data_IF_605291004127
#
_entry.id   IF_605291004127
#
_cell.length_a   1.000
_cell.length_b   1.000
_cell.length_c   1.000
_cell.angle_alpha   90.00
_cell.angle_beta   90.00
_cell.angle_gamma   90.00
#
_symmetry.space_group_name_H-M   'P 1'
#
loop_
_entity.id
_entity.type
_entity.pdbx_description
1 polymer ?
#
# COMPACT_ATOMS: atom_id res chain seq x y z
N UNK A 1 -4.89 3.49 8.79
CA UNK A 1 -3.66 2.64 9.29
C UNK A 1 -3.66 0.97 9.22
N UNK A 2 -3.12 0.48 9.12
CA UNK A 2 -2.98 -1.27 9.31
C UNK A 2 -3.80 -1.93 9.97
N UNK A 3 -4.33 -2.64 9.86
CA UNK A 3 -5.12 -3.97 10.39
C UNK A 3 -4.57 -5.92 10.59
N UNK A 4 -3.19 -5.28 10.15
CA UNK A 4 -2.00 -6.30 10.38
C UNK A 4 -1.52 -7.09 11.42
N UNK A 5 -2.23 -8.02 12.44
CA UNK A 5 -1.64 -8.85 13.07
C UNK A 5 0.14 -8.62 13.18
N UNK A 6 0.98 -7.64 12.68
CA UNK A 6 2.34 -8.24 12.79
C UNK A 6 3.53 -7.34 13.38
N UNK A 7 4.33 -8.20 13.99
CA UNK A 7 5.45 -7.27 14.94
C UNK A 7 6.31 -6.71 13.93
N UNK A 8 6.16 -6.22 12.06
CA UNK A 8 6.83 -5.80 11.41
C UNK A 8 6.66 -4.03 11.05
N UNK A 9 5.67 -3.70 12.12
CA UNK A 9 5.73 -2.67 12.24
C UNK A 9 4.31 -1.89 11.68
N UNK A 10 3.09 -2.78 11.43
CA UNK A 10 2.34 -2.63 10.67
C UNK A 10 1.57 -1.86 11.62
N UNK A 11 1.34 -1.92 12.81
CA UNK A 11 0.76 -1.48 14.10
C UNK A 11 1.79 -0.05 14.83
N UNK A 12 2.86 0.21 14.20
CA UNK A 12 3.42 1.35 15.03
C UNK A 12 2.70 2.28 15.27
N UNK A 13 1.97 3.01 14.18
CA UNK A 13 1.45 4.31 14.34
C UNK A 13 0.07 4.16 15.13
N UNK A 14 -0.56 3.15 15.35
CA UNK A 14 -1.65 2.83 16.39
C UNK A 14 -1.35 2.88 18.06
N UNK A 15 0.28 1.96 17.91
CA UNK A 15 0.89 2.01 19.57
C UNK A 15 1.41 3.20 19.84
N UNK A 16 2.27 4.24 18.57
CA UNK A 16 2.68 4.88 19.27
C UNK A 16 1.44 6.04 19.62
N UNK A 17 0.24 5.73 18.77
CA UNK A 17 -0.51 7.27 18.91
C UNK A 17 -1.35 6.73 21.07
N UNK A 18 -1.83 5.66 21.08
CA UNK A 18 -2.49 5.08 22.09
C UNK A 18 -1.47 4.84 23.35
N UNK A 19 -0.13 4.62 23.21
CA UNK A 19 0.62 4.34 24.32
C UNK A 19 2.32 5.15 24.40
N UNK A 20 2.25 6.06 23.04
CA UNK A 20 3.59 6.93 23.29
C UNK A 20 4.83 6.14 23.18
N UNK A 21 4.53 5.07 22.28
CA UNK A 21 5.88 3.56 21.80
C UNK A 21 5.52 2.77 21.15
N UNK A 22 6.21 2.29 19.70
CA UNK A 22 5.92 0.97 19.60
C UNK A 22 6.26 -0.33 20.05
N UNK A 23 5.03 -0.88 20.33
CA UNK A 23 5.19 -1.94 21.09
C UNK A 23 4.89 -3.27 19.90
N UNK A 24 5.78 -4.17 20.27
CA UNK A 24 6.25 -5.35 19.13
C UNK A 24 6.12 -6.51 20.29
N UNK A 25 5.30 -6.74 21.29
CA UNK A 25 5.64 -8.18 21.90
C UNK A 25 3.84 -8.72 21.52
N UNK A 26 3.79 -9.69 21.39
CA UNK A 26 2.90 -10.77 20.75
C UNK A 26 1.87 -10.46 21.76
N UNK A 27 1.67 -9.94 22.98
CA UNK A 27 0.48 -9.61 23.76
C UNK A 27 -0.48 -8.44 23.07
N UNK A 28 0.36 -7.60 23.00
CA UNK A 28 0.05 -6.53 22.56
C UNK A 28 -0.40 -6.29 20.68
N UNK A 29 0.09 -7.09 20.17
CA UNK A 29 0.16 -7.74 18.52
C UNK A 29 -1.31 -8.31 18.43
N UNK A 30 -1.82 -9.06 19.36
CA UNK A 30 -3.01 -9.82 19.20
C UNK A 30 -4.39 -9.02 20.04
N UNK A 31 -3.74 -7.90 21.10
CA UNK A 31 -5.18 -7.60 21.53
C UNK A 31 -5.79 -6.57 20.64
N UNK A 32 -6.47 -7.49 19.61
CA UNK A 32 -7.18 -6.05 18.58
C UNK A 32 -8.62 -5.65 19.55
N UNK A 33 -9.05 -6.07 20.29
CA UNK A 33 -10.36 -6.30 20.69
C UNK A 33 -10.03 -5.12 21.66
N UNK A 34 -8.82 -5.19 22.44
CA UNK A 34 -8.50 -3.88 23.80
C UNK A 34 -8.44 -2.81 23.03
N UNK A 35 -7.12 -3.26 21.69
CA UNK A 35 -6.62 -2.07 20.83
C UNK A 35 -8.19 -1.42 20.47
N UNK A 36 -8.60 -2.10 19.44
CA UNK A 36 -10.07 -0.88 19.20
C UNK A 36 -10.41 -0.18 20.64
N UNK A 37 -10.55 -0.96 21.68
CA UNK A 37 -11.36 -0.37 22.83
C UNK A 37 -11.04 0.84 23.22
N UNK A 38 -9.81 0.95 22.96
CA UNK A 38 -8.51 1.64 23.27
C UNK A 38 -8.92 3.16 22.55
N UNK A 39 -8.63 2.65 21.09
CA UNK A 39 -8.88 3.90 19.56
C UNK A 39 -10.52 4.34 20.15
N UNK A 40 -11.69 3.83 20.31
CA UNK A 40 -12.27 4.57 20.52
C UNK A 40 -12.81 5.31 22.22
N UNK A 41 -12.09 5.01 22.78
CA UNK A 41 -11.62 6.04 23.93
C UNK A 41 -11.09 6.51 23.76
N UNK A 42 -9.85 7.10 23.21
CA UNK A 42 -9.05 7.67 22.52
C UNK A 42 -10.15 8.98 21.48
N UNK A 43 -10.59 8.25 20.56
CA UNK A 43 -11.16 9.29 19.50
C UNK A 43 -12.46 9.80 20.05
N UNK A 44 -13.35 9.09 21.33
CA UNK A 44 -14.66 9.62 22.04
C UNK A 44 -14.73 11.02 22.13
N UNK A 45 -13.94 12.10 22.65
CA UNK A 45 -13.81 13.25 23.08
C UNK A 45 -13.51 13.97 21.75
N UNK A 46 -12.99 13.72 20.73
CA UNK A 46 -12.24 14.21 19.17
C UNK A 46 -13.69 14.30 18.62
N UNK A 47 -15.05 13.93 18.85
CA UNK A 47 -15.95 12.68 18.07
C UNK A 47 -15.61 12.11 16.82
N UNK A 48 -15.02 10.98 17.06
CA UNK A 48 -14.68 10.32 16.12
C UNK A 48 -15.51 8.90 16.55
N UNK A 49 -16.15 8.74 15.07
CA UNK A 49 -17.35 7.62 15.42
C UNK A 49 -16.79 6.61 15.22
N UNK A 50 -15.19 6.38 14.37
CA UNK A 50 -15.13 5.11 14.17
C UNK A 50 -13.57 5.01 13.92
N UNK A 51 -12.83 4.20 12.82
CA UNK A 51 -11.68 3.86 12.35
C UNK A 51 -11.84 3.09 11.14
N UNK A 52 -11.36 3.91 9.77
CA UNK A 52 -10.50 2.95 8.88
C UNK A 52 -9.70 1.98 8.62
N UNK A 53 -9.00 0.73 8.54
CA UNK A 53 -8.33 0.50 8.67
C UNK A 53 -8.02 -0.71 7.33
N UNK A 54 -6.92 -0.68 6.91
CA UNK A 54 -6.30 -1.82 5.64
C UNK A 54 -5.33 -3.03 6.20
N UNK A 55 -6.31 -4.22 5.72
CA UNK A 55 -5.30 -5.62 6.31
C UNK A 55 -5.70 -6.36 4.81
N UNK A 56 -5.92 -7.25 4.62
CA UNK A 56 -6.15 -7.88 2.80
C UNK A 56 -7.01 -7.22 2.61
N UNK A 57 -8.23 -6.63 3.07
CA UNK A 57 -9.32 -5.95 2.57
C UNK A 57 -9.32 -4.42 3.82
N UNK A 58 -10.06 -3.70 3.22
CA UNK A 58 -10.49 -3.01 4.45
C UNK A 58 -11.63 -2.69 5.30
N UNK A 59 -11.53 -2.72 6.86
CA UNK A 59 -12.01 -2.85 7.93
C UNK A 59 -12.49 -1.46 8.26
N UNK A 60 -13.76 -1.73 8.87
CA UNK A 60 -14.11 -0.40 9.40
C UNK A 60 -14.69 -1.04 11.21
N UNK A 61 -13.93 -0.38 11.59
CA UNK A 61 -13.88 -0.10 13.44
C UNK A 61 -14.72 1.09 13.83
N UNK A 62 -16.08 0.42 14.13
CA UNK A 62 -17.32 1.29 14.38
C UNK A 62 -17.17 1.25 16.36
N UNK A 63 -17.31 2.54 16.92
CA UNK A 63 -17.36 2.79 18.34
C UNK A 63 -18.34 2.56 18.77
N UNK A 64 -19.54 3.26 18.47
CA UNK A 64 -20.71 2.61 19.10
C UNK A 64 -21.81 2.74 17.66
N UNK A 65 -22.83 1.53 17.47
CA UNK A 65 -23.53 1.26 16.20
C UNK A 65 -24.82 1.73 16.25
N UNK A 66 -25.15 2.58 17.35
CA UNK A 66 -26.84 3.29 17.74
C UNK A 66 -26.70 4.83 17.25
N UNK A 67 -24.89 5.10 16.90
CA UNK A 67 -24.89 6.92 16.78
C UNK A 67 -24.10 6.52 14.61
N UNK A 68 -24.73 6.77 14.13
CA UNK A 68 -24.37 7.63 12.70
C UNK A 68 -24.84 6.02 11.80
N UNK A 69 -24.93 5.32 11.91
CA UNK A 69 -26.01 4.42 11.23
C UNK A 69 -27.04 3.90 11.20
N UNK A 70 -27.55 3.48 9.81
CA UNK A 70 -28.92 3.34 9.53
C UNK A 70 -28.83 1.80 8.91
N UNK A 71 -29.71 1.08 10.02
CA UNK A 71 -30.04 0.06 9.97
C UNK A 71 -31.09 -0.58 8.84
N UNK A 72 -30.09 -1.12 7.70
CA UNK A 72 -30.71 -1.37 6.28
C UNK A 72 -31.65 -2.33 5.81
N UNK A 73 -31.17 -3.81 6.05
CA UNK A 73 -31.58 -5.14 6.17
C UNK A 73 -31.04 -6.10 6.90
N UNK A 74 -31.45 -7.12 7.31
CA UNK A 74 -31.19 -8.28 8.28
C UNK A 74 -31.24 -9.54 7.43
N UNK A 75 -30.05 -10.38 6.85
CA UNK A 75 -30.21 -11.11 6.00
C UNK A 75 -29.75 -12.63 6.78
N UNK A 76 -30.55 -13.48 6.69
CA UNK A 76 -29.99 -14.81 6.92
C UNK A 76 -29.49 -15.65 5.94
N UNK A 77 -28.10 -15.22 5.81
CA UNK A 77 -26.93 -16.34 4.76
C UNK A 77 -26.46 -17.24 5.28
N UNK A 78 -26.95 -17.99 6.50
CA UNK A 78 -26.91 -19.14 7.30
C UNK A 78 -26.60 -20.57 6.24
N UNK A 79 -27.55 -20.57 5.66
CA UNK A 79 -28.51 -21.87 5.29
C UNK A 79 -27.98 -21.89 3.87
N UNK A 80 -27.07 -21.95 3.23
CA UNK A 80 -26.62 -22.12 1.97
C UNK A 80 -26.06 -22.71 1.25
N UNK A 81 -26.18 -24.11 2.36
CA UNK A 81 -25.59 -26.17 2.11
C UNK A 81 -27.38 -26.67 1.46
N UNK A 82 -28.62 -25.55 1.87
CA UNK A 82 -29.67 -26.20 1.26
C UNK A 82 -30.27 -25.31 0.13
N UNK A 83 -29.66 -24.14 -0.46
CA UNK A 83 -30.14 -23.31 -0.92
C UNK A 83 -28.92 -24.38 -2.52
N UNK A 84 -27.26 -24.27 -2.19
CA UNK A 84 -27.46 -25.46 -3.15
C UNK A 84 -27.34 -26.78 -3.67
N UNK A 85 -27.55 -27.36 -2.20
CA UNK A 85 -27.81 -28.75 -2.66
C UNK A 85 -29.44 -29.37 -2.59
N UNK A 86 -30.52 -28.38 -2.11
CA UNK A 86 -31.68 -28.74 -2.29
C UNK A 86 -31.53 -30.25 -1.08
N UNK A 87 -30.58 -29.91 0.00
CA UNK A 87 -30.85 -30.92 0.98
C UNK A 87 -30.71 -30.22 2.18
N UNK A 88 -31.44 -30.05 3.47
CA UNK A 88 -31.83 -29.65 4.53
C UNK A 88 -30.15 -29.98 5.40
N UNK A 89 -29.92 -28.68 5.75
CA UNK A 89 -28.37 -28.86 6.76
C UNK A 89 -28.95 -29.13 7.68
N UNK A 90 -28.59 -30.73 7.67
CA UNK A 90 -28.65 -31.47 9.26
C UNK A 90 -28.69 -31.27 10.69
N UNK A 91 -27.16 -30.16 10.66
CA UNK A 91 -26.99 -29.41 12.19
C UNK A 91 -26.25 -28.07 11.26
N UNK A 92 -26.77 -26.90 11.50
CA UNK A 92 -25.73 -25.97 11.39
C UNK A 92 -24.89 -25.58 11.79
N UNK A 93 -23.74 -25.76 11.74
CA UNK A 93 -22.26 -25.88 11.97
C UNK A 93 -22.18 -25.25 12.96
N UNK A 94 -22.43 -23.63 12.86
CA UNK A 94 -22.53 -22.72 13.72
C UNK A 94 -23.64 -23.03 15.26
N UNK A 95 -23.88 -24.07 15.09
CA UNK A 95 -24.80 -24.39 16.48
C UNK A 95 -26.48 -23.03 16.32
N UNK A 96 -27.05 -23.61 17.72
CA UNK A 96 -28.23 -23.44 17.77
C UNK A 96 -28.41 -22.07 18.01
N UNK A 97 -27.99 -21.16 18.44
CA UNK A 97 -28.04 -19.56 18.83
C UNK A 97 -26.40 -19.28 18.48
N UNK A 98 -27.04 -17.98 17.66
CA UNK A 98 -25.67 -16.64 18.26
C UNK A 98 -26.51 -16.06 19.09
N UNK A 99 -25.03 -16.00 20.54
CA UNK A 99 -25.50 -14.99 21.29
C UNK A 99 -24.61 -13.66 21.15
N UNK A 100 -25.44 -12.75 21.39
CA UNK A 100 -24.88 -10.91 21.20
C UNK A 100 -23.36 -11.39 22.23
N UNK A 101 -22.64 -10.33 21.58
CA UNK A 101 -21.22 -9.98 22.71
C UNK A 101 -21.36 -8.99 23.60
N UNK A 102 -22.01 -9.50 24.99
CA UNK A 102 -21.89 -8.87 26.09
C UNK A 102 -21.03 -9.71 27.02
N UNK A 103 -19.80 -8.99 27.12
CA UNK A 103 -18.60 -9.32 27.89
C UNK A 103 -19.20 -8.26 29.76
N UNK A 104 -19.21 -8.75 30.55
CA UNK A 104 -19.39 -8.00 31.58
C UNK A 104 -18.05 -8.26 32.81
N UNK A 105 -17.99 -7.71 33.47
CA UNK A 105 -16.55 -7.79 34.60
C UNK A 105 -16.35 -8.86 35.71
N UNK A 106 -17.54 -9.99 35.45
CA UNK A 106 -17.15 -11.34 36.52
C UNK A 106 -16.58 -12.34 35.71
N UNK A 107 -15.85 -12.76 34.80
CA UNK A 107 -15.70 -14.19 34.15
C UNK A 107 -14.49 -14.81 34.47
N UNK A 108 -14.52 -15.65 35.25
CA UNK A 108 -12.70 -16.68 35.77
C UNK A 108 -11.98 -16.45 34.36
N UNK A 109 -10.50 -16.96 34.86
CA UNK A 109 -8.93 -16.61 33.97
C UNK A 109 -9.09 -17.58 32.75
N UNK A 110 -10.34 -18.49 32.51
CA UNK A 110 -9.86 -19.75 31.62
C UNK A 110 -11.27 -19.70 30.80
N UNK A 111 -11.17 -19.51 29.25
CA UNK A 111 -11.62 -20.54 28.12
C UNK A 111 -11.83 -21.47 27.98
N UNK A 112 -12.91 -22.49 28.79
CA UNK A 112 -12.84 -23.52 27.71
C UNK A 112 -13.63 -23.75 26.51
N UNK A 113 -12.69 -23.74 25.49
CA UNK A 113 -12.72 -23.50 24.09
C UNK A 113 -13.53 -24.62 23.51
N UNK A 114 -15.07 -24.80 24.07
CA UNK A 114 -15.33 -26.43 23.35
C UNK A 114 -17.08 -25.66 22.79
N UNK A 115 -17.57 -24.47 22.84
CA UNK A 115 -18.43 -24.23 21.89
C UNK A 115 -19.06 -22.59 21.18
N UNK A 116 -17.64 -22.78 20.85
CA UNK A 116 -17.27 -21.68 19.80
C UNK A 116 -16.13 -22.18 18.63
N UNK A 117 -16.80 -23.40 18.48
CA UNK A 117 -15.95 -23.75 17.24
C UNK A 117 -17.26 -22.83 15.75
N UNK A 118 -16.39 -22.56 15.06
CA UNK A 118 -16.77 -22.34 13.91
C UNK A 118 -17.02 -23.99 13.00
N UNK A 119 -18.33 -23.99 11.95
CA UNK A 119 -18.48 -25.13 11.43
C UNK A 119 -17.33 -26.09 11.07
N UNK A 120 -17.55 -27.14 11.84
CA UNK A 120 -16.89 -28.14 11.04
C UNK A 120 -15.36 -27.67 10.77
N UNK A 121 -14.52 -27.71 11.49
CA UNK A 121 -13.35 -27.02 10.61
C UNK A 121 -12.49 -28.52 10.33
N UNK A 122 -13.18 -29.62 10.07
CA UNK A 122 -12.72 -30.59 9.12
C UNK A 122 -12.08 -30.00 8.13
N UNK A 123 -10.65 -29.98 7.86
CA UNK A 123 -10.17 -29.36 6.65
C UNK A 123 -10.36 -30.78 5.71
N UNK A 124 -11.07 -29.96 4.68
CA UNK A 124 -11.60 -30.51 3.70
C UNK A 124 -13.44 -29.85 3.56
N UNK A 125 -14.21 -29.36 4.53
CA UNK A 125 -15.54 -29.02 3.77
C UNK A 125 -15.70 -28.17 3.13
N UNK A 126 -16.04 -27.98 1.74
CA UNK A 126 -15.95 -27.44 0.91
C UNK A 126 -16.38 -25.77 0.61
N UNK A 127 -17.01 -25.24 1.75
CA UNK A 127 -17.62 -24.32 1.98
C UNK A 127 -16.43 -23.53 2.70
N UNK A 128 -15.51 -24.38 3.62
CA UNK A 128 -14.45 -23.33 4.20
C UNK A 128 -13.29 -22.96 3.21
N UNK A 129 -13.36 -23.99 2.09
CA UNK A 129 -11.85 -23.72 1.39
C UNK A 129 -12.87 -22.06 0.37
N UNK A 130 -14.42 -22.57 -0.47
CA UNK A 130 -14.91 -21.81 -0.81
C UNK A 130 -14.55 -20.40 -0.54
N UNK A 131 -15.41 -20.38 0.79
CA UNK A 131 -15.18 -18.94 1.43
C UNK A 131 -14.31 -18.30 1.86
N UNK A 132 -13.07 -18.91 2.06
CA UNK A 132 -11.65 -18.05 2.53
C UNK A 132 -11.07 -17.77 1.08
N UNK A 133 -11.41 -18.92 -0.01
CA UNK A 133 -10.82 -18.26 -1.36
C UNK A 133 -11.95 -17.17 -1.96
N UNK A 134 -13.09 -16.78 -1.94
CA UNK A 134 -13.76 -15.65 -2.07
C UNK A 134 -13.23 -14.45 -1.25
N UNK A 135 -13.32 -14.74 -0.41
CA UNK A 135 -12.65 -13.78 0.56
C UNK A 135 -11.02 -13.23 0.28
N UNK A 136 -10.37 -14.03 -0.37
CA UNK A 136 -9.27 -13.49 -0.73
C UNK A 136 -8.97 -12.99 -1.84
N UNK A 137 -9.74 -13.94 -3.07
CA UNK A 137 -10.21 -13.14 -4.38
C UNK A 137 -10.67 -11.40 -4.05
N UNK A 138 -11.73 -11.16 -3.08
CA UNK A 138 -12.06 -9.85 -2.76
C UNK A 138 -11.15 -9.11 -2.03
N UNK A 139 -9.96 -9.83 -1.76
CA UNK A 139 -8.92 -9.29 -0.69
C UNK A 139 -7.68 -8.72 -1.89
N UNK A 140 -7.36 -9.45 -2.92
CA UNK A 140 -6.61 -9.22 -4.58
C UNK A 140 -7.25 -8.08 -5.10
N UNK A 141 -8.26 -7.73 -5.31
CA UNK A 141 -9.47 -6.88 -6.02
C UNK A 141 -8.39 -5.09 -5.49
N UNK A 142 -8.36 -5.47 -3.96
CA UNK A 142 -7.90 -3.88 -3.52
C UNK A 142 -6.40 -3.98 -3.07
N UNK A 143 -5.75 -4.94 -3.43
CA UNK A 143 -3.98 -5.08 -3.28
C UNK A 143 -3.51 -3.87 -4.53
N UNK A 144 -3.76 -4.14 -5.84
CA UNK A 144 -3.72 -3.26 -6.88
C UNK A 144 -3.98 -2.55 -7.45
N UNK A 145 -5.27 -2.04 -7.14
CA UNK A 145 -6.19 -0.85 -6.91
C UNK A 145 -5.84 0.86 -6.88
N UNK A 146 -6.49 1.64 -6.84
CA UNK A 146 -6.55 2.80 -5.75
C UNK A 146 -6.82 2.69 -4.68
N UNK A 147 -7.04 1.70 -4.00
CA UNK A 147 -8.00 1.33 -2.77
C UNK A 147 -9.39 1.18 -2.55
N UNK A 148 -9.89 1.52 -1.56
CA UNK A 148 -11.33 1.76 -1.30
C UNK A 148 -11.57 3.32 -1.80
N UNK A 149 -12.61 3.36 -3.01
CA UNK A 149 -13.02 4.30 -3.21
C UNK A 149 -13.98 5.50 -2.06
N UNK A 150 -15.00 4.53 -1.42
CA UNK A 150 -15.78 5.03 -0.34
C UNK A 150 -15.87 5.71 0.50
N UNK A 151 -14.28 5.73 0.54
CA UNK A 151 -13.19 6.25 1.82
C UNK A 151 -12.53 7.67 1.03
N UNK A 152 -13.34 8.68 1.44
CA UNK A 152 -12.78 9.90 1.40
C UNK A 152 -11.83 10.52 2.21
N UNK A 153 -10.79 10.59 1.71
CA UNK A 153 -9.95 11.36 2.62
C UNK A 153 -9.84 13.00 2.47
N UNK A 154 -10.00 13.31 4.26
CA UNK A 154 -9.50 15.04 3.99
C UNK A 154 -7.62 15.01 4.44
N UNK A 155 -7.28 15.43 3.01
CA UNK A 155 -6.15 15.35 2.97
C UNK A 155 -5.82 16.79 3.70
N UNK A 156 -6.65 17.67 4.00
CA UNK A 156 -6.09 18.81 4.92
C UNK A 156 -5.44 18.83 5.93
N UNK A 157 -5.93 17.35 7.00
CA UNK A 157 -5.45 16.47 7.91
C UNK A 157 -4.72 15.57 8.08
N UNK A 158 -3.90 15.57 6.96
CA UNK A 158 -3.08 13.80 6.44
C UNK A 158 -1.90 13.79 7.56
N UNK A 159 -1.77 13.51 8.26
CA UNK A 159 -0.14 12.77 9.08
C UNK A 159 0.60 12.11 8.69
N UNK A 160 1.46 12.10 8.39
CA UNK A 160 2.73 11.25 8.45
C UNK A 160 4.00 11.34 8.88
N UNK A 161 4.77 10.19 9.31
CA UNK A 161 5.76 10.24 9.95
C UNK A 161 6.82 10.34 9.34
N UNK A 162 6.92 10.59 7.72
CA UNK A 162 7.92 11.03 6.73
C UNK A 162 7.81 12.34 6.60
N UNK A 163 9.72 11.99 6.97
CA UNK A 163 10.05 13.87 7.20
C UNK A 163 9.91 14.01 8.48
N UNK A 164 10.36 12.85 9.71
CA UNK A 164 11.04 13.08 11.19
C UNK A 164 12.49 12.83 10.82
N UNK A 165 13.30 13.49 11.69
CA UNK A 165 14.58 13.58 11.32
C UNK A 165 15.64 12.46 11.66
N UNK A 166 14.91 11.52 12.60
CA UNK A 166 15.23 10.44 12.97
C UNK A 166 14.66 8.97 12.18
N UNK A 167 13.56 9.46 11.60
CA UNK A 167 13.15 8.52 10.69
C UNK A 167 14.19 8.32 8.89
N UNK A 168 15.10 8.68 9.29
CA UNK A 168 15.63 8.71 7.63
C UNK A 168 15.99 7.39 6.62
N UNK A 169 15.40 7.04 5.77
CA UNK A 169 15.82 6.09 4.78
C UNK A 169 14.66 6.10 4.03
N UNK A 170 14.38 7.64 2.67
CA UNK A 170 13.79 7.50 2.19
C UNK A 170 14.49 7.16 0.53
N UNK A 171 15.44 6.00 0.74
CA UNK A 171 16.08 5.37 -0.19
C UNK A 171 16.62 4.16 0.00
N UNK A 172 16.00 3.25 1.17
CA UNK A 172 15.67 1.66 1.58
C UNK A 172 14.35 1.36 1.16
N UNK A 173 14.36 -0.38 0.90
CA UNK A 173 13.60 -0.65 0.99
C UNK A 173 12.36 -0.48 1.76
N UNK A 174 11.59 0.00 1.37
CA UNK A 174 10.42 0.93 2.32
C UNK A 174 9.67 0.06 3.46
N UNK A 175 9.11 -1.55 2.79
CA UNK A 175 8.70 -2.46 3.77
C UNK A 175 10.05 -2.87 5.41
N UNK A 176 11.19 -2.05 5.10
CA UNK A 176 11.51 -1.99 6.80
C UNK A 176 11.60 -0.73 7.40
N UNK A 177 10.64 0.40 6.74
CA UNK A 177 10.55 1.68 7.01
C UNK A 177 9.91 0.89 8.88
N UNK A 178 10.19 1.35 9.91
CA UNK A 178 9.94 1.34 11.24
C UNK A 178 9.41 2.63 12.11
N UNK A 179 8.48 2.92 12.31
CA UNK A 179 8.15 4.53 13.64
C UNK A 179 8.50 4.03 14.90
N UNK A 180 8.52 2.70 15.02
CA UNK A 180 9.54 2.18 16.48
C UNK A 180 11.08 2.59 16.20
N UNK A 181 11.70 3.04 14.83
CA UNK A 181 13.08 3.52 15.20
C UNK A 181 13.38 4.76 15.71
N UNK A 182 11.71 5.76 15.51
CA UNK A 182 11.82 7.17 15.93
C UNK A 182 12.31 7.08 17.03
N UNK A 183 12.42 8.48 17.57
CA UNK A 183 12.81 9.38 18.80
C UNK A 183 11.96 9.41 20.02
N UNK A 184 11.75 9.74 20.96
CA UNK A 184 10.78 9.90 21.54
C UNK A 184 9.68 11.43 21.44
N UNK A 185 11.11 11.84 21.23
CA UNK A 185 10.75 13.35 20.73
C UNK A 185 10.30 13.37 19.29
N UNK A 186 10.28 12.62 18.51
CA UNK A 186 9.87 12.69 17.25
C UNK A 186 8.13 12.01 17.19
N UNK A 187 8.16 10.56 18.56
CA UNK A 187 7.21 9.93 18.39
C UNK A 187 5.80 11.23 19.35
N UNK A 188 6.72 12.18 20.74
CA UNK A 188 5.40 12.92 20.49
C UNK A 188 4.98 13.84 19.29
N UNK A 189 5.94 14.36 18.81
CA UNK A 189 5.76 15.09 17.60
C UNK A 189 4.60 14.75 17.17
N UNK A 190 5.12 13.64 16.34
CA UNK A 190 3.60 12.92 15.67
C UNK A 190 2.31 12.89 16.38
N UNK A 191 1.98 12.48 17.95
CA UNK A 191 0.98 12.24 18.45
C UNK A 191 0.54 13.86 18.51
N UNK A 192 0.98 14.80 19.08
CA UNK A 192 0.69 16.28 18.69
C UNK A 192 0.41 16.39 17.54
N UNK A 193 0.99 15.91 16.38
CA UNK A 193 0.58 16.71 15.03
C UNK A 193 -0.91 15.52 14.82
N UNK A 194 -1.19 14.48 15.50
CA UNK A 194 -2.69 14.24 15.21
C UNK A 194 -3.29 14.34 16.24
N UNK A 195 -3.27 14.72 17.17
CA UNK A 195 -4.08 15.81 18.35
C UNK A 195 -4.36 16.75 17.59
N UNK A 196 -3.55 17.78 17.02
CA UNK A 196 -3.50 18.99 16.32
C UNK A 196 -4.51 18.99 15.08
N UNK A 197 -4.68 17.64 14.17
CA UNK A 197 -5.13 17.29 13.24
C UNK A 197 -6.80 17.05 13.39
N UNK A 198 -6.64 16.47 14.33
CA UNK A 198 -8.28 16.02 15.47
C UNK A 198 -8.84 16.96 15.90
N UNK A 199 -8.36 17.97 16.73
CA UNK A 199 -9.72 19.09 16.91
C UNK A 199 -9.54 20.40 16.14
N UNK A 200 -8.51 20.16 14.92
CA UNK A 200 -8.73 21.29 13.40
C UNK A 200 -9.81 21.93 13.42
N UNK A 201 -9.91 23.20 13.10
CA UNK A 201 -11.08 23.03 12.11
C UNK A 201 -10.60 23.90 10.61
N UNK A 202 -9.07 23.52 10.18
CA UNK A 202 -8.84 23.56 9.20
C UNK A 202 -10.18 23.58 7.70
N UNK A 203 -10.32 24.09 7.01
CA UNK A 203 -10.61 23.83 5.54
C UNK A 203 -9.40 24.14 4.72
N UNK A 204 -9.99 22.64 4.06
CA UNK A 204 -8.89 22.49 3.48
C UNK A 204 -9.02 23.10 1.65
N UNK A 205 -7.69 23.02 1.10
CA UNK A 205 -8.02 23.46 -0.30
C UNK A 205 -9.06 22.66 -1.32
N UNK A 206 -9.52 21.97 -0.97
CA UNK A 206 -10.37 21.10 -1.78
C UNK A 206 -9.54 20.40 -2.85
N UNK A 207 -8.14 20.41 -2.84
CA UNK A 207 -7.55 19.80 -4.04
C UNK A 207 -7.07 18.22 -3.66
N UNK A 208 -7.71 17.53 -4.90
CA UNK A 208 -7.33 15.86 -5.03
C UNK A 208 -6.28 15.40 -5.03
N UNK A 209 -5.44 15.42 -4.18
CA UNK A 209 -3.66 15.21 -3.76
C UNK A 209 -3.76 13.64 -4.19
N UNK A 210 -4.34 12.87 -4.60
CA UNK A 210 -5.02 11.30 -4.21
C UNK A 210 -5.01 11.13 -6.05
N UNK A 211 -5.58 12.21 -6.61
CA UNK A 211 -5.34 12.06 -8.09
C UNK A 211 -4.43 12.59 -8.70
N UNK A 212 -3.56 13.20 -7.96
CA UNK A 212 -2.20 14.00 -8.38
C UNK A 212 -1.16 12.88 -8.83
N UNK A 213 -1.16 12.28 -7.01
CA UNK A 213 -0.54 11.30 -6.72
C UNK A 213 -0.07 10.17 -7.72
N UNK A 214 -2.11 9.80 -7.68
CA UNK A 214 -2.26 8.39 -8.58
C UNK A 214 -2.03 8.99 -10.10
N UNK A 215 -1.73 10.33 -10.90
CA UNK A 215 -1.42 10.47 -11.86
C UNK A 215 -0.01 10.35 -12.57
N UNK A 216 0.66 10.77 -11.30
CA UNK A 216 2.83 10.62 -11.56
C UNK A 216 2.79 9.37 -11.64
N UNK A 217 2.42 8.68 -10.39
CA UNK A 217 2.97 6.62 -10.59
C UNK A 217 1.79 6.24 -12.08
N UNK A 218 0.56 6.43 -12.18
CA UNK A 218 0.50 5.75 -13.60
C UNK A 218 1.11 6.27 -14.97
N UNK A 219 1.76 7.70 -14.67
CA UNK A 219 2.36 8.22 -15.96
C UNK A 219 3.60 7.82 -15.71
N UNK A 220 4.75 7.42 -15.09
CA UNK A 220 5.57 7.04 -15.04
C UNK A 220 6.17 5.60 -14.42
N UNK A 221 4.90 4.69 -14.11
CA UNK A 221 5.13 3.84 -13.38
C UNK A 221 5.60 2.32 -14.29
N UNK A 222 5.28 2.29 -15.59
CA UNK A 222 5.19 1.31 -16.46
C UNK A 222 6.23 1.41 -17.68
N UNK A 223 6.73 3.33 -17.82
CA UNK A 223 7.95 3.63 -18.65
C UNK A 223 9.66 3.87 -18.10
N UNK A 224 9.60 4.21 -17.13
CA UNK A 224 11.07 3.87 -16.08
C UNK A 224 11.43 2.64 -16.04
N UNK A 225 10.67 1.55 -15.64
CA UNK A 225 11.36 0.48 -16.02
C UNK A 225 11.28 -0.45 -17.56
N UNK A 226 10.45 0.51 -18.63
CA UNK A 226 10.62 0.16 -19.54
C UNK A 226 11.69 0.67 -20.08
N UNK A 227 12.06 1.58 -19.87
CA UNK A 227 13.71 2.29 -20.28
C UNK A 227 14.96 1.66 -19.47
N UNK A 228 14.82 1.10 -18.30
CA UNK A 228 15.49 0.34 -18.00
C UNK A 228 16.01 -0.92 -18.68
N UNK A 229 14.91 -1.74 -19.14
CA UNK A 229 14.63 -2.96 -19.76
C UNK A 229 15.33 -3.08 -21.38
N UNK A 230 15.16 -1.71 -22.03
CA UNK A 230 16.04 -1.00 -22.63
C UNK A 230 17.28 -0.66 -22.96
N UNK A 231 17.99 -0.47 -21.67
CA UNK A 231 19.46 -0.36 -21.17
C UNK A 231 20.32 -1.26 -21.26
N UNK A 232 19.40 -2.33 -20.79
CA UNK A 232 19.90 -3.54 -20.05
C UNK A 232 20.47 -4.53 -21.26
N UNK A 233 19.57 -4.72 -22.61
CA UNK A 233 19.88 -4.73 -23.87
C UNK A 233 20.96 -5.03 -24.42
N UNK A 234 21.70 -4.04 -24.39
CA UNK A 234 23.12 -3.47 -24.89
C UNK A 234 23.09 -3.42 -26.16
N UNK A 235 22.07 -3.11 -26.60
CA UNK A 235 22.25 -2.70 -28.51
C UNK A 235 21.81 -1.36 -28.71
N UNK A 236 22.21 -0.76 -30.08
CA UNK A 236 21.97 0.34 -30.01
C UNK A 236 20.50 0.85 -30.71
N UNK A 237 19.82 -0.46 -31.14
CA UNK A 237 18.06 -0.28 -31.40
C UNK A 237 17.70 -0.34 -29.99
N UNK A 238 17.70 -0.80 -29.09
CA UNK A 238 17.62 -0.77 -27.85
C UNK A 238 17.81 0.57 -26.91
N UNK A 239 18.83 0.94 -27.15
CA UNK A 239 18.88 2.31 -26.49
C UNK A 239 18.25 3.45 -27.29
N UNK A 240 18.20 3.65 -28.69
CA UNK A 240 17.15 4.51 -29.55
C UNK A 240 15.86 4.20 -29.26
N UNK A 241 15.44 2.82 -28.38
CA UNK A 241 13.78 3.16 -28.18
C UNK A 241 13.74 3.61 -26.61
N UNK A 242 14.76 3.23 -25.45
CA UNK A 242 14.91 3.80 -24.53
C UNK A 242 15.19 5.12 -24.42
N UNK A 243 15.84 5.86 -25.26
CA UNK A 243 15.64 7.61 -25.20
C UNK A 243 14.34 7.75 -26.36
N UNK A 244 13.30 6.63 -27.38
CA UNK A 244 12.03 7.60 -27.46
C UNK A 244 10.94 7.68 -26.40
N UNK A 245 11.31 6.33 -25.63
CA UNK A 245 9.76 6.15 -24.19
C UNK A 245 10.45 7.71 -23.26
N UNK A 246 11.83 7.95 -23.00
CA UNK A 246 12.60 8.99 -22.31
C UNK A 246 12.03 10.62 -22.61
N UNK A 247 12.00 10.99 -23.71
CA UNK A 247 11.42 11.54 -24.69
C UNK A 247 9.93 11.89 -24.95
N UNK A 248 10.11 10.94 -24.78
CA UNK A 248 7.84 11.32 -23.87
C UNK A 248 7.34 11.75 -23.33
N UNK A 249 8.37 11.48 -22.11
CA UNK A 249 7.84 11.57 -20.81
C UNK A 249 8.07 13.06 -20.39
N UNK A 250 9.12 13.46 -21.10
CA UNK A 250 10.00 14.71 -20.99
C UNK A 250 9.24 16.05 -22.44
N UNK A 251 8.80 15.79 -23.56
CA UNK A 251 8.15 16.49 -24.31
C UNK A 251 7.28 17.79 -23.84
N UNK A 252 6.18 17.33 -23.27
CA UNK A 252 5.26 18.35 -22.73
C UNK A 252 5.97 19.75 -22.02
N UNK A 253 7.22 19.51 -21.31
CA UNK A 253 8.10 20.46 -20.67
C UNK A 253 8.99 20.81 -21.33
N UNK A 254 9.62 20.40 -22.74
CA UNK A 254 10.73 20.87 -22.85
C UNK A 254 10.55 22.74 -23.66
N UNK A 255 11.65 23.09 -23.21
CA UNK A 255 11.84 24.53 -23.77
C UNK A 255 13.16 23.85 -24.48
N UNK A 256 12.57 24.11 -25.71
CA UNK A 256 14.18 23.96 -26.91
C UNK A 256 14.80 25.49 -27.07
N UNK A 257 14.28 26.39 -26.96
CA UNK A 257 14.99 27.85 -26.73
C UNK A 257 15.71 28.16 -25.54
N UNK A 258 15.24 27.62 -24.34
CA UNK A 258 15.70 27.80 -23.01
C UNK A 258 16.96 26.68 -22.46
N UNK A 259 17.63 27.06 -21.13
CA UNK A 259 18.43 26.24 -20.60
C UNK A 259 17.89 24.65 -19.95
N UNK A 260 18.39 23.70 -19.88
CA UNK A 260 18.14 22.61 -19.29
C UNK A 260 17.07 22.39 -17.61
N UNK A 261 17.42 23.11 -17.40
CA UNK A 261 17.34 23.23 -15.79
C UNK A 261 15.89 23.97 -15.76
N UNK A 262 15.45 24.92 -16.66
CA UNK A 262 14.08 25.53 -16.83
C UNK A 262 13.12 24.54 -17.20
N UNK A 263 13.54 23.79 -17.95
CA UNK A 263 12.80 22.23 -18.69
C UNK A 263 12.58 20.90 -17.54
N UNK A 264 13.85 21.47 -16.60
CA UNK A 264 13.39 20.31 -15.59
C UNK A 264 12.35 20.95 -14.51
N UNK A 265 12.54 22.18 -13.89
CA UNK A 265 11.73 22.94 -13.56
C UNK A 265 10.60 22.88 -13.81
N UNK A 266 10.17 23.42 -15.19
CA UNK A 266 8.93 23.09 -15.66
C UNK A 266 8.35 21.81 -15.32
N UNK A 267 8.98 20.81 -15.76
CA UNK A 267 8.40 19.03 -15.08
C UNK A 267 8.39 18.99 -14.67
N UNK A 268 9.00 19.53 -12.86
CA UNK A 268 8.65 19.32 -11.56
C UNK A 268 7.22 20.03 -11.42
N UNK A 269 6.91 20.85 -11.74
CA UNK A 269 5.69 21.64 -11.84
C UNK A 269 4.79 21.34 -12.16
N UNK A 270 4.69 20.17 -13.32
CA UNK A 270 4.15 20.16 -14.19
C UNK A 270 2.44 19.66 -13.85
N UNK A 271 2.30 19.13 -12.79
CA UNK A 271 1.04 18.46 -12.17
C UNK A 271 0.75 19.48 -11.26
N UNK A 272 1.54 21.06 -10.77
CA UNK A 272 1.05 21.33 -9.61
C UNK A 272 1.17 22.80 -9.34
N UNK A 273 1.57 23.08 -10.82
CA UNK A 273 1.97 24.73 -11.53
C UNK A 273 0.13 25.57 -11.23
N UNK A 274 -0.47 25.16 -11.02
CA UNK A 274 -1.47 25.83 -10.62
C UNK A 274 -1.71 26.34 -8.97
N UNK A 275 -1.42 25.54 -8.56
CA UNK A 275 -1.84 25.16 -6.97
C UNK A 275 -0.41 26.93 -6.51
N UNK A 276 -1.81 27.38 -5.78
CA UNK A 276 -0.80 28.47 -4.84
C UNK A 276 -0.38 27.59 -3.37
N UNK A 277 0.85 27.75 -3.14
CA UNK A 277 0.95 27.40 -1.71
C UNK A 277 -0.09 28.03 -0.37
N UNK A 278 0.04 29.91 -0.91
CA UNK A 278 -0.51 30.28 0.13
C UNK A 278 -2.05 30.14 0.72
N UNK A 279 -2.41 29.09 0.25
CA UNK A 279 -4.24 28.61 0.71
C UNK A 279 -4.14 26.97 0.55
N UNK A 280 -2.82 26.17 1.11
CA UNK A 280 -2.72 25.06 1.38
C UNK A 280 -3.14 25.04 2.99
N UNK A 281 -3.33 24.42 3.61
CA UNK A 281 -3.18 23.67 4.65
C UNK A 281 -1.40 23.16 5.46
N UNK A 282 -1.32 23.09 6.31
CA UNK A 282 0.07 22.21 6.71
C UNK A 282 0.15 21.34 5.85
N UNK A 283 -0.33 20.08 6.07
CA UNK A 283 -0.31 18.84 5.91
C UNK A 283 -0.32 19.54 4.30
N UNK A 284 -1.18 19.67 3.38
CA UNK A 284 -1.12 20.18 1.97
C UNK A 284 0.12 20.68 1.47
N UNK A 285 0.57 21.41 2.17
CA UNK A 285 1.85 22.15 1.53
C UNK A 285 2.94 20.58 2.18
N UNK A 286 2.96 19.81 2.91
CA UNK A 286 3.88 18.72 2.78
C UNK A 286 3.68 17.98 1.57
N UNK A 287 2.32 17.61 0.88
CA UNK A 287 1.62 16.64 0.11
C UNK A 287 2.58 17.46 -1.46
N UNK A 288 2.15 18.55 -1.10
CA UNK A 288 2.82 19.58 -2.55
C UNK A 288 4.11 19.11 -2.14
N UNK A 289 5.10 19.51 -1.20
CA UNK A 289 6.61 19.33 -1.14
C UNK A 289 7.02 17.80 -1.33
N UNK A 290 6.06 17.12 -1.43
CA UNK A 290 6.85 15.27 -1.46
C UNK A 290 6.33 15.08 -3.07
N UNK A 291 5.44 15.50 -3.38
CA UNK A 291 5.06 15.48 -5.25
C UNK A 291 6.02 16.01 -5.66
N UNK A 292 6.47 17.26 -5.78
CA UNK A 292 7.31 17.96 -6.21
C UNK A 292 8.87 17.80 -6.14
N UNK A 293 9.27 16.93 -4.76
CA UNK A 293 10.30 16.55 -4.49
C UNK A 293 10.53 14.92 -5.70
N UNK A 294 9.40 14.37 -5.40
CA UNK A 294 9.61 12.68 -6.11
C UNK A 294 9.70 13.68 -7.47
N UNK A 295 8.69 14.25 -8.27
CA UNK A 295 8.54 14.89 -9.23
C UNK A 295 9.95 15.19 -10.02
N UNK A 296 10.46 16.02 -9.23
CA UNK A 296 12.16 16.69 -9.57
C UNK A 296 12.84 15.27 -9.50
N UNK A 297 13.21 14.30 -9.03
CA UNK A 297 13.89 13.32 -8.90
C UNK A 297 13.81 12.50 -10.12
N UNK A 298 12.24 11.85 -11.17
CA UNK A 298 12.53 11.48 -11.85
C UNK A 298 12.06 12.32 -12.76
N UNK A 299 11.96 13.87 -13.13
CA UNK A 299 12.09 14.67 -14.56
C UNK A 299 13.98 14.84 -14.61
N UNK A 300 14.80 15.23 -13.20
CA UNK A 300 15.93 15.43 -13.63
C UNK A 300 16.77 13.64 -13.99
N UNK A 301 16.26 12.83 -13.24
CA UNK A 301 16.87 11.80 -14.39
C UNK A 301 16.59 10.99 -15.89
N UNK A 302 15.01 11.26 -16.00
CA UNK A 302 15.10 11.27 -17.19
C UNK A 302 14.89 12.05 -18.14
N UNK A 303 15.45 14.07 -18.19
CA UNK A 303 15.84 14.53 -18.64
C UNK A 303 17.48 14.46 -18.66
N UNK A 304 18.22 14.48 -17.86
CA UNK A 304 19.78 13.53 -17.73
C UNK A 304 19.93 12.74 -18.94
N UNK A 305 18.84 11.79 -18.70
CA UNK A 305 18.83 10.49 -19.37
C UNK A 305 18.75 11.30 -21.09
N UNK A 306 17.91 11.67 -21.40
CA UNK A 306 17.79 12.03 -22.85
C UNK A 306 18.78 13.12 -23.08
N UNK A 307 19.18 14.10 -22.34
CA UNK A 307 20.32 14.91 -22.65
C UNK A 307 21.72 14.30 -22.99
N UNK A 308 22.16 13.21 -22.32
CA UNK A 308 22.90 12.33 -22.55
C UNK A 308 23.19 11.51 -23.82
N UNK A 309 21.91 11.39 -24.22
CA UNK A 309 22.15 10.63 -25.74
C UNK A 309 21.20 11.56 -26.87
N UNK A 310 20.92 12.55 -26.56
CA UNK A 310 20.37 13.53 -27.46
C UNK A 310 20.93 13.62 -29.19
N UNK A 311 21.91 13.07 -29.30
CA UNK A 311 22.67 13.23 -30.45
C UNK A 311 22.20 11.86 -31.04
N UNK A 312 21.75 10.97 -30.31
CA UNK A 312 21.27 9.97 -30.99
C UNK A 312 20.28 10.30 -32.20
N UNK A 313 19.98 9.85 -33.60
CA UNK A 313 19.15 9.46 -34.23
C UNK A 313 18.10 8.64 -33.90
N UNK A 314 16.60 9.53 -33.82
CA UNK A 314 16.10 8.42 -33.55
C UNK A 314 15.71 7.13 -34.09
N UNK A 315 15.85 7.48 -35.97
CA UNK A 315 15.52 6.24 -36.63
C UNK A 315 16.67 6.37 -37.49
N UNK A 316 17.58 5.22 -37.68
CA UNK A 316 18.48 5.04 -39.00
C UNK A 316 17.89 4.65 -39.68
N UNK A 317 18.08 5.02 -41.00
CA UNK A 317 17.75 4.67 -42.34
C UNK A 317 18.41 3.48 -42.80
N UNK A 318 18.46 2.01 -43.36
CA UNK A 318 18.63 0.71 -42.96
C UNK A 318 20.57 0.47 -43.61
N UNK A 319 21.43 1.68 -43.37
CA UNK A 319 22.66 1.68 -43.79
C UNK A 319 23.50 2.73 -42.73
N UNK A 320 23.78 1.83 -41.67
CA UNK A 320 24.94 2.38 -40.99
C UNK A 320 25.77 0.68 -39.93
N UNK A 321 26.75 0.41 -40.86
CA UNK A 321 27.47 -0.72 -39.83
C UNK A 321 28.93 -0.33 -39.45
N UNK A 322 29.06 0.87 -38.97
CA UNK A 322 29.97 1.03 -38.19
C UNK A 322 29.68 1.45 -37.05
N UNK A 323 29.99 0.58 -36.11
CA UNK A 323 30.32 0.84 -34.44
C UNK A 323 31.15 2.30 -34.13
N UNK A 324 30.07 3.16 -34.36
CA UNK A 324 30.85 4.77 -34.04
C UNK A 324 31.82 4.67 -32.14
N UNK A 325 32.78 4.75 -32.54
CA UNK A 325 33.60 3.97 -31.42
C UNK A 325 33.81 4.68 -30.26
N UNK A 326 32.69 5.28 -30.14
CA UNK A 326 32.14 5.81 -28.80
C UNK A 326 31.65 4.97 -27.54
N UNK A 327 32.20 4.76 -26.50
CA UNK A 327 31.75 4.39 -24.74
C UNK A 327 30.24 4.53 -24.97
N UNK A 328 29.13 4.36 -25.84
CA UNK A 328 27.97 4.40 -25.26
C UNK A 328 27.59 3.39 -24.19
N UNK A 329 27.89 2.54 -24.47
CA UNK A 329 27.46 1.19 -23.94
C UNK A 329 27.48 1.17 -22.38
N UNK A 330 28.83 1.97 -22.07
CA UNK A 330 29.53 2.10 -20.69
C UNK A 330 28.67 3.01 -20.19
N UNK A 331 28.03 4.06 -20.41
CA UNK A 331 27.45 5.12 -20.24
C UNK A 331 25.96 4.58 -20.73
N UNK A 332 25.25 3.95 -20.98
CA UNK A 332 24.07 3.34 -21.17
C UNK A 332 23.58 2.47 -19.70
N UNK A 333 24.85 1.49 -19.35
CA UNK A 333 25.01 1.00 -18.07
C UNK A 333 25.02 1.59 -16.76
N UNK A 334 25.66 3.28 -16.93
CA UNK A 334 26.05 3.92 -15.93
C UNK A 334 24.33 4.85 -15.54
N UNK A 335 23.63 4.77 -16.68
CA UNK A 335 22.36 5.26 -16.52
C UNK A 335 21.08 3.87 -16.61
N UNK A 336 21.81 2.74 -16.68
CA UNK A 336 20.94 1.60 -16.36
C UNK A 336 20.73 1.83 -14.67
N UNK A 337 21.81 1.45 -14.04
CA UNK A 337 21.87 1.57 -12.69
C UNK A 337 21.39 2.92 -11.89
N UNK A 338 21.56 4.28 -12.77
CA UNK A 338 20.43 6.01 -12.26
C UNK A 338 19.05 5.07 -12.38
N UNK A 339 18.41 4.30 -13.55
CA UNK A 339 17.38 4.05 -13.22
C UNK A 339 16.74 2.83 -12.40
N UNK A 340 17.78 2.18 -12.10
CA UNK A 340 17.74 1.28 -10.86
C UNK A 340 17.74 2.05 -9.59
N UNK A 341 18.14 2.88 -9.55
CA UNK A 341 18.61 3.64 -8.03
C UNK A 341 17.05 4.68 -8.26
N UNK A 342 16.46 5.01 -8.83
CA UNK A 342 15.57 5.51 -8.96
C UNK A 342 14.13 5.19 -8.49
N UNK A 343 14.20 3.68 -9.35
CA UNK A 343 13.01 2.91 -9.08
C UNK A 343 13.05 2.42 -7.47
N UNK A 344 14.09 1.97 -6.67
CA UNK A 344 14.44 1.64 -5.47
C UNK A 344 13.81 2.74 -4.53
N UNK A 345 14.44 4.35 -5.26
CA UNK A 345 13.40 5.43 -4.19
C UNK A 345 12.39 5.31 -4.41
N UNK A 346 11.60 5.03 -5.53
CA UNK A 346 10.57 5.41 -5.51
C UNK A 346 9.71 4.01 -4.91
N UNK A 347 10.02 3.06 -4.92
CA UNK A 347 9.57 1.74 -4.04
C UNK A 347 7.78 1.60 -4.69
N UNK A 348 7.63 1.94 -5.36
CA UNK A 348 5.90 2.18 -5.77
C UNK A 348 5.34 0.80 -5.52
N UNK A 349 3.84 0.46 -5.08
CA UNK A 349 3.67 -0.52 -5.19
C UNK A 349 3.30 -1.31 -6.24
N UNK A 350 2.77 -0.55 -7.16
CA UNK A 350 2.36 -1.03 -9.25
C UNK A 350 3.79 -2.37 -9.17
N UNK A 351 4.71 -1.92 -8.21
CA UNK A 351 6.07 -3.03 -9.03
C UNK A 351 6.09 -4.33 -8.39
N UNK A 352 5.56 -4.34 -6.92
CA UNK A 352 5.47 -5.66 -6.29
C UNK A 352 3.78 -6.07 -6.59
N UNK A 353 3.62 -6.59 -8.35
CA UNK A 353 3.00 -6.81 -8.73
C UNK A 353 3.34 -8.58 -9.63
N UNK A 354 2.41 -9.46 -9.52
CA UNK A 354 2.52 -10.48 -10.45
C UNK A 354 3.28 -10.39 -11.47
N UNK A 355 4.36 -11.24 -11.55
CA UNK A 355 4.95 -11.58 -12.96
C UNK A 355 4.70 -11.60 -14.85
N UNK A 356 3.21 -12.33 -14.51
CA UNK A 356 2.64 -12.79 -15.60
C UNK A 356 0.88 -12.31 -15.15
N UNK A 357 0.25 -12.57 -16.02
CA UNK A 357 -1.20 -12.19 -15.99
C UNK A 357 -1.66 -13.51 -15.38
N UNK A 358 -2.25 -13.73 -14.45
CA UNK A 358 -2.69 -14.53 -13.58
C UNK A 358 -3.92 -15.47 -14.43
N UNK A 359 -4.64 -16.74 -14.42
CA UNK A 359 -5.18 -17.29 -15.19
C UNK A 359 -6.57 -16.73 -14.41
N UNK A 360 -7.34 -16.87 -15.55
CA UNK A 360 -9.05 -17.03 -15.21
C UNK A 360 -9.47 -17.35 -13.34
N UNK A 361 -9.06 -18.47 -13.06
CA UNK A 361 -9.40 -19.40 -11.80
C UNK A 361 -8.48 -19.19 -10.69
N UNK A 362 -6.78 -18.11 -11.18
CA UNK A 362 -6.29 -18.03 -10.57
C UNK A 362 -6.04 -16.22 -10.04
N UNK A 363 -5.23 -15.97 -8.64
CA UNK A 363 -5.46 -14.19 -8.28
C UNK A 363 -4.04 -14.54 -8.85
N UNK A 364 -3.64 -12.61 -8.40
CA UNK A 364 -2.72 -12.42 -8.21
C UNK A 364 -2.38 -12.43 -6.58
N UNK A 365 -1.56 -12.81 -5.69
CA UNK A 365 -1.57 -13.11 -4.62
C UNK A 365 -0.46 -12.26 -3.85
N UNK A 366 -0.52 -11.38 -3.01
CA UNK A 366 1.10 -11.31 -2.18
C UNK A 366 0.86 -11.62 -0.77
N UNK A 367 2.07 -12.08 -0.78
CA UNK A 367 2.49 -12.76 0.72
C UNK A 367 2.02 -11.57 1.99
N UNK A 368 1.21 -11.34 2.32
CA UNK A 368 0.16 -10.82 3.81
C UNK A 368 -0.26 -11.60 4.90
N UNK A 369 0.05 -11.36 5.91
CA UNK A 369 -1.41 -11.08 6.47
C UNK A 369 -2.99 -11.01 6.44
N UNK A 370 -3.60 -11.91 6.81
CA UNK A 370 -3.66 -13.42 7.37
C UNK A 370 -3.06 -14.43 6.90
N UNK A 371 -2.93 -14.95 5.47
CA UNK A 371 -2.93 -15.52 4.74
C UNK A 371 -1.14 -16.69 4.98
N UNK A 372 -0.14 -15.63 4.75
CA UNK A 372 0.88 -16.15 5.31
C UNK A 372 1.12 -16.25 6.46
N UNK A 373 0.43 -17.53 6.88
CA UNK A 373 1.01 -17.83 8.24
C UNK A 373 1.89 -18.16 8.68
N UNK A 374 2.90 -18.23 7.87
CA UNK A 374 4.42 -19.03 7.95
C UNK A 374 5.23 -18.39 8.33
N UNK A 375 4.99 -17.16 8.32
CA UNK A 375 6.24 -15.95 8.08
C UNK A 375 5.62 -14.70 9.28
N UNK A 376 4.74 -15.06 9.96
CA UNK A 376 4.61 -14.11 11.13
C UNK A 376 4.26 -15.30 12.35
N UNK A 377 5.10 -14.77 13.82
CA UNK A 377 5.37 -15.56 14.67
C UNK A 377 3.99 -15.87 15.49
N UNK A 378 3.33 -16.55 15.20
CA UNK A 378 2.10 -17.40 15.87
C UNK A 378 3.18 -17.78 17.39
N UNK A 379 2.40 -17.69 18.64
CA UNK A 379 2.79 -17.75 19.79
C UNK A 379 3.18 -19.55 19.80
N UNK A 380 4.24 -19.95 19.99
CA UNK A 380 4.85 -21.65 19.63
C UNK A 380 5.09 -22.21 18.33
N UNK A 381 4.51 -21.39 17.74
CA UNK A 381 5.38 -21.93 16.48
C UNK A 381 6.72 -21.92 15.77
N UNK A 382 7.75 -22.94 15.40
CA UNK A 382 9.17 -22.75 14.81
C UNK A 382 8.90 -21.83 13.62
N UNK A 383 9.51 -20.84 13.24
CA UNK A 383 9.09 -20.31 11.40
C UNK A 383 9.93 -21.58 10.73
N UNK A 384 8.66 -21.43 9.79
CA UNK A 384 9.16 -22.06 8.38
C UNK A 384 9.95 -20.98 7.67
N UNK A 385 10.65 -21.65 6.89
CA UNK A 385 11.84 -20.97 5.84
C UNK A 385 11.01 -19.93 5.31
N UNK A 386 11.43 -18.88 4.87
CA UNK A 386 10.55 -17.34 4.62
C UNK A 386 10.16 -17.50 3.18
N UNK A 387 9.09 -17.81 2.77
CA UNK A 387 8.15 -17.55 1.86
C UNK A 387 8.64 -16.36 1.03
N UNK A 388 9.10 -16.11 -0.01
CA UNK A 388 9.41 -14.61 -0.46
C UNK A 388 8.64 -13.58 -0.45
N UNK A 389 8.19 -12.47 0.28
CA UNK A 389 7.22 -11.77 -0.26
C UNK A 389 6.87 -11.38 -1.82
N UNK A 390 7.82 -12.66 -2.77
CA UNK A 390 6.92 -12.10 -3.89
C UNK A 390 5.71 -12.59 -4.63
N UNK A 391 4.92 -11.72 -5.38
CA UNK A 391 3.68 -11.87 -5.85
C UNK A 391 3.96 -12.96 -6.51
N UNK A 392 2.51 -13.78 -6.53
CA UNK A 392 2.42 -14.63 -7.72
C UNK A 392 1.10 -15.19 -7.61
N UNK A 393 0.58 -16.19 -8.79
CA UNK A 393 -0.49 -16.35 -9.37
C UNK A 393 -1.25 -17.99 -8.20
N UNK A 394 -1.57 -18.08 -7.25
CA UNK A 394 -2.22 -18.82 -6.90
C UNK A 394 -4.11 -19.19 -7.43
N UNK A 395 -4.58 -20.80 -7.22
CA UNK A 395 -5.80 -20.95 -7.58
C UNK A 395 -6.45 -21.44 -5.36
N UNK A 396 -7.88 -22.08 -5.88
CA UNK A 396 -8.44 -22.47 -4.77
C UNK A 396 -7.53 -23.50 -3.97
N UNK A 397 -7.13 -24.68 -5.09
CA UNK A 397 -6.33 -25.69 -4.63
C UNK A 397 -5.43 -25.36 -3.94
N UNK A 398 -4.22 -24.54 -4.39
CA UNK A 398 -3.13 -23.79 -3.72
C UNK A 398 -3.45 -23.16 -2.01
N UNK A 399 -4.73 -22.50 -2.20
CA UNK A 399 -5.01 -22.21 -1.32
C UNK A 399 -5.66 -22.79 0.16
N UNK A 400 -6.16 -23.47 -0.68
CA UNK A 400 -7.24 -24.89 0.48
C UNK A 400 -5.92 -25.90 1.43
N UNK A 401 -4.40 -26.00 0.61
CA UNK A 401 -3.16 -26.54 1.06
C UNK A 401 -2.74 -25.78 1.82
N UNK A 402 -2.36 -24.77 2.15
CA UNK A 402 -1.30 -23.18 2.59
C UNK A 402 -2.65 -22.28 3.07
N UNK A 403 -3.61 -22.52 4.42
CA UNK A 403 -4.54 -21.51 4.90
C UNK A 403 -3.91 -21.02 5.78
#
# INVERSE_FOLDING_TARGET
MSAALTPTGTLDSQHILLYGEARDDSQSVWDEYGRGADLCAWGQPLGVEGFVRTNAGFELLWCDFDTGLQFSQNLNVSDWWTAMSGQPLKQAPWGKNPRPPTRGPSDPPNCPYEERCPPDRSRGAPFWSYTAWEWLRAATEVYGGAGEERVILDTSRMITAYGEPDLPDLGRDMAKHRMARMSNNSMLRYQNDVMRAANSSIAGSGIDWRRIAGRIATTYGRRLPEIRLHLGNQTESALKKARIVAISLVMPFINFQGPSNQSVAQCTRGFTSSIDPQNLAWSEFKLLTAIETIHARICTTVFGFYEAFRELQPVSSEQSTEDSGTDWKGRAGEWQRKFIELEQFLDWKMWNACKEVCKPDEVCYQPIWPVARTIYHLPGKNPTPDEPFEPHCVNVDWYAFHP
#
